data_IF_878331690646
#
_entry.id   IF_878331690646
#
_cell.length_a   1.000
_cell.length_b   1.000
_cell.length_c   1.000
_cell.angle_alpha   90.00
_cell.angle_beta   90.00
_cell.angle_gamma   90.00
#
_symmetry.space_group_name_H-M   'P 1'
#
loop_
_entity.id
_entity.type
_entity.pdbx_description
1 polymer ?
#
# COMPACT_ATOMS: atom_id res chain seq x y z
N UNK A 1 64.05 37.85 4.70
CA UNK A 1 64.57 36.61 5.06
C UNK A 1 64.84 35.75 6.46
N UNK A 2 63.70 35.15 6.98
CA UNK A 2 63.71 34.12 7.18
C UNK A 2 61.83 33.40 7.11
N UNK A 3 61.95 32.52 6.34
CA UNK A 3 62.03 30.82 6.62
C UNK A 3 60.77 30.93 7.56
N UNK A 4 59.60 30.31 6.94
CA UNK A 4 58.89 29.04 7.30
C UNK A 4 59.36 28.26 9.07
N UNK A 5 57.98 28.72 9.87
CA UNK A 5 57.39 27.40 10.51
C UNK A 5 56.30 26.72 10.71
N UNK A 6 55.68 26.13 9.76
CA UNK A 6 54.86 25.04 9.51
C UNK A 6 54.39 24.22 11.12
N UNK A 7 53.90 24.77 12.22
CA UNK A 7 53.17 24.21 13.43
C UNK A 7 51.74 23.00 13.30
N UNK A 8 51.85 22.43 13.16
CA UNK A 8 50.65 21.10 12.69
C UNK A 8 49.48 21.47 13.18
N UNK A 9 48.04 21.59 13.04
CA UNK A 9 47.23 22.25 13.68
C UNK A 9 46.74 20.71 14.75
N UNK A 10 46.25 20.79 16.03
CA UNK A 10 45.99 19.90 16.67
C UNK A 10 44.82 19.46 15.92
N UNK A 11 45.15 18.29 15.20
CA UNK A 11 43.26 17.36 14.95
C UNK A 11 42.48 17.37 15.96
N UNK A 12 40.78 18.34 16.33
CA UNK A 12 39.99 17.69 17.23
C UNK A 12 39.44 16.31 16.99
N UNK A 13 39.87 15.83 18.60
CA UNK A 13 39.24 14.54 19.01
C UNK A 13 38.03 14.27 17.96
N UNK A 14 38.29 12.56 17.43
CA UNK A 14 37.31 11.97 17.31
C UNK A 14 36.44 12.05 18.06
N UNK A 15 35.56 12.47 18.21
CA UNK A 15 34.04 11.68 19.14
C UNK A 15 33.70 10.41 18.56
N UNK A 16 34.00 9.44 18.95
CA UNK A 16 33.51 8.15 19.12
C UNK A 16 32.34 8.43 19.82
N UNK A 17 31.20 8.80 18.97
CA UNK A 17 29.32 8.25 19.44
C UNK A 17 29.74 6.68 19.47
N UNK A 18 29.61 6.44 20.51
CA UNK A 18 28.81 4.80 21.12
C UNK A 18 27.90 5.09 20.45
N UNK A 19 27.70 4.00 18.82
CA UNK A 19 26.85 3.64 18.49
C UNK A 19 25.70 2.53 19.46
N UNK A 20 24.36 2.99 20.15
CA UNK A 20 23.66 2.31 20.52
C UNK A 20 23.80 0.90 20.11
N UNK A 21 24.05 -0.16 20.68
CA UNK A 21 23.91 -1.33 20.62
C UNK A 21 22.75 -2.02 19.47
N UNK A 22 22.66 -2.47 18.11
CA UNK A 22 21.82 -3.00 17.25
C UNK A 22 20.50 -3.03 18.42
N UNK A 23 19.21 -3.03 18.65
CA UNK A 23 18.26 -3.45 19.62
C UNK A 23 18.14 -4.75 18.26
N UNK A 24 18.11 -5.62 18.68
CA UNK A 24 17.46 -6.99 18.58
C UNK A 24 16.49 -7.02 18.67
N UNK A 25 15.47 -6.64 17.63
CA UNK A 25 14.21 -6.56 17.57
C UNK A 25 13.83 -8.19 17.46
N UNK A 26 13.17 -8.16 19.17
CA UNK A 26 12.63 -9.48 19.17
C UNK A 26 11.74 -10.16 18.42
N UNK A 27 11.47 -10.94 17.62
CA UNK A 27 10.46 -11.57 17.03
C UNK A 27 9.05 -11.20 18.25
N UNK A 28 8.20 -10.55 17.69
CA UNK A 28 7.06 -10.77 18.96
C UNK A 28 6.33 -11.88 18.41
N UNK A 29 6.67 -12.87 19.97
CA UNK A 29 5.60 -14.19 19.83
C UNK A 29 4.30 -13.89 19.45
N UNK A 30 4.22 -14.12 18.46
CA UNK A 30 2.83 -14.34 18.15
C UNK A 30 1.78 -15.54 18.66
N UNK A 31 1.27 -15.23 19.46
CA UNK A 31 0.26 -16.22 20.55
C UNK A 31 -0.43 -16.90 19.63
N UNK A 32 -0.68 -18.24 19.69
CA UNK A 32 -1.78 -19.63 19.19
C UNK A 32 -2.62 -19.01 18.86
N UNK A 33 -3.08 -17.80 19.77
CA UNK A 33 -4.48 -17.01 19.01
C UNK A 33 -4.51 -16.16 17.71
N UNK A 34 -3.53 -15.77 17.33
CA UNK A 34 -2.94 -14.91 16.36
C UNK A 34 -2.75 -15.90 14.58
N UNK A 35 -3.85 -16.84 14.77
CA UNK A 35 -3.69 -17.39 13.13
C UNK A 35 -5.10 -16.69 13.12
N UNK A 36 -4.68 -16.05 11.98
CA UNK A 36 -6.10 -15.36 11.00
C UNK A 36 -7.46 -16.33 10.90
N UNK A 37 -8.28 -16.32 11.15
CA UNK A 37 -9.25 -17.13 10.87
C UNK A 37 -9.01 -17.90 9.24
N UNK A 38 -9.25 -19.11 9.45
CA UNK A 38 -9.10 -19.36 8.14
C UNK A 38 -10.58 -18.77 6.50
N UNK A 39 -11.57 -18.28 7.24
CA UNK A 39 -12.82 -17.95 6.15
C UNK A 39 -13.63 -16.82 6.68
N UNK A 40 -12.97 -16.07 7.68
CA UNK A 40 -13.62 -14.88 8.02
C UNK A 40 -13.39 -13.56 7.09
N UNK A 41 -13.99 -13.26 6.68
CA UNK A 41 -14.12 -11.43 5.73
C UNK A 41 -13.30 -10.20 6.58
N UNK A 42 -13.07 -10.75 7.70
CA UNK A 42 -12.64 -9.42 8.37
C UNK A 42 -11.14 -8.84 7.91
N UNK A 43 -11.64 -7.90 7.67
CA UNK A 43 -10.32 -7.09 6.67
C UNK A 43 -8.66 -7.43 7.40
N UNK A 44 -8.45 -7.56 9.28
CA UNK A 44 -7.61 -8.02 9.94
C UNK A 44 -7.22 -9.17 9.58
N UNK A 45 -8.16 -10.28 9.45
CA UNK A 45 -7.85 -11.48 9.00
C UNK A 45 -7.16 -11.74 7.86
N UNK A 46 -8.50 -11.34 6.57
CA UNK A 46 -7.60 -11.53 5.39
C UNK A 46 -6.19 -10.73 4.71
N UNK A 47 -6.00 -9.39 5.91
CA UNK A 47 -4.46 -8.71 5.70
C UNK A 47 -3.67 -9.64 6.24
N UNK A 48 -3.94 -10.80 7.11
CA UNK A 48 -2.63 -11.34 7.71
C UNK A 48 -2.23 -12.63 7.14
N UNK A 49 -3.61 -12.94 6.35
CA UNK A 49 -4.29 -14.20 5.55
C UNK A 49 -2.76 -13.63 4.38
N UNK A 50 -3.22 -12.74 3.66
CA UNK A 50 -2.84 -12.34 2.49
C UNK A 50 -0.87 -12.17 2.34
N UNK A 51 -0.40 -11.54 3.80
CA UNK A 51 1.07 -11.64 4.40
C UNK A 51 1.73 -12.87 3.92
N UNK A 52 0.92 -13.95 4.57
CA UNK A 52 1.43 -14.93 4.26
C UNK A 52 1.60 -15.96 3.61
N UNK A 53 0.96 -15.41 2.15
CA UNK A 53 0.91 -15.95 0.84
C UNK A 53 2.13 -15.64 -0.30
N UNK A 54 2.70 -16.29 -0.78
CA UNK A 54 3.66 -15.77 -2.15
C UNK A 54 2.85 -14.83 -2.75
N UNK A 55 3.71 -13.63 -3.36
CA UNK A 55 2.71 -12.86 -4.98
C UNK A 55 3.11 -13.15 -5.55
N UNK A 56 2.19 -13.57 -6.64
CA UNK A 56 2.18 -13.80 -8.15
C UNK A 56 1.74 -12.58 -9.35
N UNK A 57 3.15 -12.18 -9.29
CA UNK A 57 2.53 -11.26 -10.34
C UNK A 57 2.20 -9.79 -9.41
N UNK A 58 2.82 -9.56 -8.75
CA UNK A 58 2.27 -8.67 -7.37
C UNK A 58 1.01 -8.64 -6.38
N UNK A 59 -0.17 -10.27 -6.84
CA UNK A 59 -1.35 -10.34 -5.97
C UNK A 59 -1.22 -11.54 -5.39
N UNK A 60 -1.73 -11.38 -4.33
CA UNK A 60 -1.97 -12.65 -3.06
C UNK A 60 -3.01 -13.72 -3.81
N UNK A 61 -2.96 -14.79 -3.71
CA UNK A 61 -4.45 -15.97 -3.69
C UNK A 61 -5.74 -15.48 -3.12
N UNK A 62 -5.59 -14.75 -1.71
CA UNK A 62 -6.53 -14.25 -1.38
C UNK A 62 -7.57 -13.45 -1.60
N UNK A 63 -6.73 -12.66 -2.60
CA UNK A 63 -7.96 -11.54 -3.29
C UNK A 63 -8.33 -11.34 -4.66
N UNK A 64 -8.14 -13.09 -5.02
CA UNK A 64 -8.24 -13.10 -6.87
C UNK A 64 -9.37 -12.92 -7.16
N UNK A 65 -10.62 -13.31 -6.54
CA UNK A 65 -12.01 -12.83 -7.01
C UNK A 65 -12.12 -11.51 -6.72
N UNK A 66 -11.86 -10.13 -6.09
CA UNK A 66 -11.34 -9.17 -6.22
C UNK A 66 -10.93 -8.47 -7.37
N UNK A 67 -9.87 -9.14 -7.61
CA UNK A 67 -9.47 -8.76 -8.73
C UNK A 67 -9.90 -9.05 -10.20
N UNK A 68 -10.74 -9.79 -10.10
CA UNK A 68 -11.40 -10.51 -11.26
C UNK A 68 -12.71 -9.59 -11.87
N UNK A 69 -13.55 -9.06 -10.08
CA UNK A 69 -14.27 -8.16 -10.22
C UNK A 69 -13.95 -6.77 -10.82
N UNK A 70 -12.45 -6.53 -10.06
CA UNK A 70 -12.20 -5.38 -11.02
C UNK A 70 -11.55 -5.08 -12.47
N UNK A 71 -11.07 -5.96 -12.62
CA UNK A 71 -11.03 -6.31 -14.05
C UNK A 71 -12.41 -6.23 -15.11
N UNK A 72 -13.50 -6.94 -14.77
CA UNK A 72 -14.81 -6.88 -15.34
C UNK A 72 -15.41 -5.69 -15.17
N UNK A 73 -15.32 -5.07 -14.24
CA UNK A 73 -15.66 -3.87 -14.43
C UNK A 73 -15.18 -2.88 -15.40
N UNK A 74 -13.93 -3.12 -15.10
CA UNK A 74 -12.65 -2.17 -16.35
C UNK A 74 -13.03 -2.63 -17.70
N UNK A 75 -13.59 -3.49 -18.14
CA UNK A 75 -14.28 -3.86 -19.67
C UNK A 75 -15.23 -3.17 -19.67
N UNK A 76 -16.12 -2.95 -18.82
CA UNK A 76 -17.33 -2.42 -18.94
C UNK A 76 -17.65 -0.55 -19.01
N UNK A 77 -16.50 -0.23 -18.52
CA UNK A 77 -16.42 1.00 -18.54
C UNK A 77 -14.99 0.95 -19.24
N UNK A 78 -15.07 1.78 -20.61
CA UNK A 78 -14.10 2.71 -21.53
C UNK A 78 -13.42 3.55 -20.58
N UNK A 79 -12.09 4.50 -20.64
CA UNK A 79 -11.58 4.84 -20.39
C UNK A 79 -11.75 5.65 -18.99
N UNK A 80 -12.04 3.97 -18.19
CA UNK A 80 -11.78 4.13 -16.59
C UNK A 80 -10.42 3.31 -16.28
N UNK A 81 -9.64 3.76 -15.47
CA UNK A 81 -8.89 2.38 -14.97
C UNK A 81 -9.27 2.11 -13.28
N UNK A 82 -9.44 0.64 -13.88
CA UNK A 82 -9.86 0.20 -11.91
C UNK A 82 -9.27 -0.82 -11.61
N UNK A 83 -9.14 -1.33 -10.29
CA UNK A 83 -8.13 -1.95 -9.56
C UNK A 83 -8.56 -2.21 -8.27
N UNK A 84 -8.18 -3.66 -7.73
CA UNK A 84 -8.55 -4.00 -6.01
C UNK A 84 -7.45 -3.10 -5.43
N UNK A 85 -7.09 -2.34 -3.96
CA UNK A 85 -6.19 -2.25 -3.43
C UNK A 85 -6.28 -3.11 -2.50
N UNK A 86 -4.75 -4.46 -2.30
CA UNK A 86 -4.81 -5.28 -1.32
C UNK A 86 -4.76 -4.73 -0.16
N UNK A 87 -4.10 -3.71 0.26
CA UNK A 87 -3.67 -3.19 1.53
C UNK A 87 -4.74 -2.15 2.08
N UNK A 88 -5.54 -1.49 0.97
CA UNK A 88 -6.91 -1.14 1.56
C UNK A 88 -8.47 -1.53 1.98
N UNK A 89 -7.73 -3.02 1.01
CA UNK A 89 -9.03 -3.91 0.92
C UNK A 89 -10.43 -2.89 0.46
N UNK A 90 -9.92 -2.19 -1.06
CA UNK A 90 -11.38 -1.36 -1.19
C UNK A 90 -10.79 -1.47 -2.98
N UNK A 91 -11.99 -1.26 -3.44
CA UNK A 91 -11.89 -0.98 -4.76
C UNK A 91 -11.79 0.16 -5.46
N UNK A 92 -10.51 0.69 -6.63
CA UNK A 92 -10.46 1.96 -6.99
C UNK A 92 -10.60 1.72 -8.22
N UNK A 93 -10.82 3.36 -8.97
CA UNK A 93 -11.11 3.68 -10.19
C UNK A 93 -10.81 4.90 -10.44
N UNK A 94 -9.37 5.29 -11.49
CA UNK A 94 -9.06 6.79 -11.99
C UNK A 94 -10.42 6.61 -13.23
N UNK A 95 -10.90 7.97 -13.26
CA UNK A 95 -11.90 8.64 -14.06
C UNK A 95 -11.32 9.50 -14.77
N UNK A 96 -11.74 10.04 -15.53
CA UNK A 96 -11.29 11.38 -16.25
C UNK A 96 -12.09 12.85 -15.10
N UNK A 97 -12.83 12.44 -14.30
CA UNK A 97 -12.92 13.45 -13.67
C UNK A 97 -12.31 13.74 -12.38
N UNK A 98 -11.70 12.30 -12.05
CA UNK A 98 -10.76 12.30 -10.33
C UNK A 98 -10.39 10.79 -10.20
N UNK A 99 -10.14 10.31 -8.77
CA UNK A 99 -9.82 9.20 -8.55
C UNK A 99 -10.98 8.88 -7.45
N UNK A 100 -11.60 7.73 -7.22
CA UNK A 100 -12.61 7.39 -7.17
C UNK A 100 -12.38 6.14 -5.77
N UNK A 101 -12.84 5.97 -4.52
CA UNK A 101 -12.52 4.64 -3.96
C UNK A 101 -13.46 3.87 -3.31
N UNK A 102 -13.79 3.01 -3.18
CA UNK A 102 -15.28 2.51 -2.54
C UNK A 102 -14.90 0.85 -1.80
N UNK A 103 -15.81 0.60 -0.72
CA UNK A 103 -15.35 -0.40 -0.40
C UNK A 103 -15.69 -1.81 -0.60
N UNK A 104 -16.95 -1.69 -1.51
CA UNK A 104 -17.12 -2.93 -2.78
C UNK A 104 -17.25 -2.46 -3.83
N UNK A 105 -17.71 -3.84 -4.60
CA UNK A 105 -17.68 -3.41 -6.77
C UNK A 105 -19.25 -2.76 -6.64
N UNK A 106 -20.23 -2.98 -5.34
CA UNK A 106 -21.54 -2.34 -5.87
C UNK A 106 -21.62 -0.56 -5.53
N UNK A 107 -20.77 -0.16 -4.36
CA UNK A 107 -20.70 1.19 -4.06
C UNK A 107 -20.20 1.59 -5.23
N UNK A 108 -18.86 1.30 -6.01
CA UNK A 108 -18.11 1.41 -7.32
C UNK A 108 -18.99 2.05 -8.26
N UNK A 109 -19.71 0.27 -8.31
CA UNK A 109 -20.80 1.12 -9.51
C UNK A 109 -21.72 2.01 -9.89
N UNK A 110 -22.25 2.34 -7.75
CA UNK A 110 -23.03 3.65 -8.07
C UNK A 110 -22.11 4.71 -8.04
N UNK A 111 -21.26 4.82 -7.75
CA UNK A 111 -20.41 6.16 -8.32
C UNK A 111 -20.04 6.64 -9.67
N UNK A 112 -19.30 5.09 -10.27
CA UNK A 112 -19.26 5.18 -11.43
C UNK A 112 -20.26 5.58 -12.27
N UNK A 113 -21.64 5.39 -12.11
CA UNK A 113 -22.77 6.08 -12.87
C UNK A 113 -23.23 7.26 -12.74
N UNK A 114 -22.90 7.98 -11.51
CA UNK A 114 -22.98 9.30 -11.12
C UNK A 114 -22.02 10.04 -12.18
N UNK A 115 -20.97 9.79 -12.30
CA UNK A 115 -19.69 10.10 -13.08
C UNK A 115 -19.40 10.24 -14.09
N UNK A 116 -20.56 8.95 -15.35
CA UNK A 116 -19.88 8.76 -16.46
C UNK A 116 -21.36 9.10 -17.43
N UNK A 117 -22.57 9.61 -15.90
CA UNK A 117 -23.51 10.70 -16.48
C UNK A 117 -22.84 12.08 -17.09
N UNK A 118 -22.95 12.64 -18.00
CA UNK A 118 -22.43 13.56 -18.15
C UNK A 118 -23.28 14.93 -17.46
N UNK A 119 -22.21 15.77 -16.73
CA UNK A 119 -22.90 17.25 -16.24
C UNK A 119 -22.79 17.52 -17.30
N UNK A 120 -24.58 17.80 -17.71
CA UNK A 120 -24.98 18.83 -18.07
C UNK A 120 -24.76 19.84 -18.15
N UNK A 121 -24.08 20.22 -18.43
CA UNK A 121 -23.21 21.97 -18.26
C UNK A 121 -24.96 22.95 -19.04
N UNK A 122 -25.88 22.88 -17.61
CA UNK A 122 -26.88 23.76 -17.96
C UNK A 122 -26.47 25.09 -18.07
N UNK A 123 -26.95 25.81 -19.44
CA UNK A 123 -27.01 27.32 -19.79
C UNK A 123 -27.69 28.04 -18.34
#
# INVERSE_FOLDING_TARGET
MPETTLTPAAVPAVHTTTEPAPRTLVPRQRSAHDSPCVGCDHTTCRQQRSLCQPRLYGRTVEFVAEHRTAAAIQAHHPGVVVWFGEATQSYWAATPAGLISAPDADTLLLALWTHTTPQQSRP
#
